data_IF_277815286851
#
_entry.id   IF_277815286851
#
_cell.length_a   1.000
_cell.length_b   1.000
_cell.length_c   1.000
_cell.angle_alpha   90.00
_cell.angle_beta   90.00
_cell.angle_gamma   90.00
#
_symmetry.space_group_name_H-M   'P 1'
#
loop_
_entity.id
_entity.type
_entity.pdbx_description
1 polymer ?
#
# COMPACT_ATOMS: atom_id res chain seq x y z
N UNK A 1 9.62 9.21 10.01
CA UNK A 1 8.17 8.53 9.90
C UNK A 1 7.55 9.40 8.64
N UNK A 2 7.35 8.27 8.05
CA UNK A 2 5.58 8.69 6.85
C UNK A 2 5.22 9.96 7.39
N UNK A 3 4.55 9.78 8.38
CA UNK A 3 3.19 10.31 8.73
C UNK A 3 3.68 11.83 8.88
N UNK A 4 4.99 12.05 9.91
CA UNK A 4 5.50 13.01 9.85
C UNK A 4 5.86 13.95 8.87
N UNK A 5 6.30 13.32 7.83
CA UNK A 5 6.36 13.94 6.82
C UNK A 5 5.53 14.54 5.93
N UNK A 6 4.25 13.95 5.74
CA UNK A 6 3.07 14.27 5.54
C UNK A 6 2.58 15.43 6.11
N UNK A 7 2.49 15.33 7.68
CA UNK A 7 2.19 16.50 8.31
C UNK A 7 2.74 17.81 8.24
N UNK A 8 4.34 17.61 7.83
CA UNK A 8 5.49 18.76 7.88
C UNK A 8 5.45 19.67 6.31
N UNK A 9 5.25 18.63 5.45
CA UNK A 9 4.92 18.86 4.22
C UNK A 9 4.02 18.99 3.20
N UNK A 10 3.75 19.95 2.33
CA UNK A 10 2.80 20.21 1.16
C UNK A 10 2.88 18.58 0.13
N UNK A 11 2.53 17.58 0.26
CA UNK A 11 2.53 16.77 -0.30
C UNK A 11 1.72 16.76 -1.85
N UNK A 12 0.91 17.66 -1.85
CA UNK A 12 0.34 18.05 -3.32
C UNK A 12 0.97 18.43 -4.22
N UNK A 13 2.21 18.75 -4.04
CA UNK A 13 3.31 19.23 -4.91
C UNK A 13 3.85 17.91 -5.67
N UNK A 14 3.77 16.35 -4.85
CA UNK A 14 4.29 15.46 -5.52
C UNK A 14 3.22 14.63 -6.84
N UNK A 15 3.99 14.26 -8.26
CA UNK A 15 3.53 13.64 -9.00
C UNK A 15 3.43 11.79 -8.54
N UNK A 16 4.51 11.17 -8.03
CA UNK A 16 4.75 9.90 -7.81
C UNK A 16 5.23 10.24 -6.12
N UNK A 17 4.13 8.89 -5.84
CA UNK A 17 4.55 8.54 -3.81
C UNK A 17 5.11 7.19 -3.88
N UNK A 18 6.04 6.82 -3.32
CA UNK A 18 6.44 5.18 -3.17
C UNK A 18 5.96 5.14 -1.31
N UNK A 19 5.41 4.25 -1.12
CA UNK A 19 5.22 3.48 -0.23
C UNK A 19 5.69 1.97 0.12
N UNK A 20 6.81 1.99 1.33
CA UNK A 20 6.98 0.54 1.07
C UNK A 20 7.55 0.64 2.77
N UNK A 21 6.67 0.62 3.71
CA UNK A 21 6.59 0.44 4.60
C UNK A 21 6.95 -0.79 5.00
N UNK A 22 7.61 -0.95 6.60
CA UNK A 22 8.10 -2.30 7.02
C UNK A 22 6.92 -2.98 7.24
N UNK A 23 6.89 -4.53 7.35
CA UNK A 23 5.94 -5.05 8.10
C UNK A 23 4.84 -4.66 9.04
N UNK A 24 3.92 -4.46 9.24
CA UNK A 24 3.20 -3.87 10.33
C UNK A 24 2.77 -5.25 11.31
N UNK A 25 2.32 -6.47 11.13
CA UNK A 25 1.93 -7.46 11.72
C UNK A 25 3.53 -8.71 11.52
N UNK A 26 3.68 -8.43 12.83
CA UNK A 26 4.57 -9.20 13.84
C UNK A 26 4.15 -10.96 14.31
N UNK A 27 3.01 -10.64 14.64
CA UNK A 27 2.05 -11.76 15.26
C UNK A 27 0.75 -12.27 14.93
N UNK A 28 0.39 -13.15 15.25
CA UNK A 28 -1.12 -13.50 14.28
C UNK A 28 -1.95 -12.46 14.77
N UNK A 29 -2.21 -12.04 15.84
CA UNK A 29 -3.29 -10.93 16.79
C UNK A 29 -2.97 -9.67 16.07
N UNK A 30 -1.81 -9.39 14.92
CA UNK A 30 -2.39 -8.03 14.46
C UNK A 30 -2.55 -7.82 13.45
N UNK A 31 -3.46 -9.22 12.50
CA UNK A 31 -3.33 -8.83 11.15
C UNK A 31 -4.34 -7.43 11.20
N UNK A 32 -5.32 -7.47 12.03
CA UNK A 32 -6.73 -6.09 12.26
C UNK A 32 -5.76 -4.73 11.91
N UNK A 33 -4.32 -4.76 13.17
CA UNK A 33 -3.56 -3.29 12.99
C UNK A 33 -2.99 -3.71 12.01
N UNK A 34 -2.48 -3.97 11.32
CA UNK A 34 -1.18 -4.77 10.19
C UNK A 34 -2.37 -3.84 8.81
N UNK A 35 -3.93 -4.17 8.55
CA UNK A 35 -4.96 -3.58 7.52
C UNK A 35 -5.19 -2.21 8.30
N UNK A 36 -5.50 -2.04 9.13
CA UNK A 36 -5.22 -0.56 9.73
C UNK A 36 -4.16 0.29 9.47
N UNK A 37 -3.36 -0.44 9.47
CA UNK A 37 -1.70 0.59 9.28
C UNK A 37 -1.52 0.89 7.68
N UNK A 38 -1.41 -0.03 7.12
CA UNK A 38 -1.68 -0.22 5.72
C UNK A 38 -2.95 1.15 5.17
N UNK A 39 -3.85 0.67 5.21
CA UNK A 39 -4.98 1.71 4.73
C UNK A 39 -4.90 3.45 5.44
N UNK A 40 -4.23 3.74 6.93
CA UNK A 40 -4.28 4.87 7.53
C UNK A 40 -2.72 5.30 6.80
N UNK A 41 -1.85 5.08 6.12
CA UNK A 41 -0.75 5.51 5.19
C UNK A 41 -1.38 5.43 4.00
N UNK A 42 -1.85 4.35 3.20
CA UNK A 42 -2.35 4.78 1.52
C UNK A 42 -3.40 6.16 2.10
N UNK A 43 -4.45 6.03 2.99
CA UNK A 43 -5.29 7.30 2.78
C UNK A 43 -4.70 8.74 3.17
N UNK A 44 -3.63 8.25 3.95
CA UNK A 44 -2.50 9.93 4.22
C UNK A 44 -1.74 10.30 2.59
N UNK A 45 -1.63 9.47 1.97
CA UNK A 45 -0.60 9.74 0.78
C UNK A 45 -1.69 10.32 -0.32
N UNK A 46 -3.08 9.49 0.07
CA UNK A 46 -3.84 9.82 -0.87
C UNK A 46 -4.49 11.18 -0.98
N UNK A 47 -4.67 11.83 0.33
CA UNK A 47 -5.04 12.62 0.56
C UNK A 47 -4.18 13.95 0.08
N UNK A 48 -2.83 13.73 0.16
CA UNK A 48 -1.96 15.06 -0.11
C UNK A 48 -1.26 14.75 -1.58
N UNK A 49 -2.03 13.78 -2.34
CA UNK A 49 -1.23 13.63 -3.62
C UNK A 49 -1.87 14.34 -4.44
N UNK A 50 -1.27 15.05 -5.61
CA UNK A 50 -2.13 16.09 -6.60
C UNK A 50 -2.76 15.15 -7.76
N UNK A 51 -3.95 15.88 -8.11
CA UNK A 51 -4.83 15.17 -9.38
C UNK A 51 -3.92 14.42 -9.94
N UNK A 52 -3.91 13.21 -10.53
CA UNK A 52 -3.19 12.94 -11.53
C UNK A 52 -1.99 11.86 -10.87
N UNK A 53 -1.81 11.90 -9.80
CA UNK A 53 -0.26 11.36 -9.20
C UNK A 53 -0.89 10.22 -8.72
N UNK A 54 0.87 9.36 -9.09
CA UNK A 54 0.61 8.15 -9.33
C UNK A 54 1.09 7.53 -7.62
N UNK A 55 0.71 6.62 -7.07
CA UNK A 55 1.31 5.81 -5.58
C UNK A 55 1.99 4.76 -6.45
N UNK A 56 2.67 4.31 -5.91
CA UNK A 56 3.47 3.02 -5.51
C UNK A 56 3.48 2.32 -4.50
N UNK A 57 2.72 1.64 -3.99
CA UNK A 57 2.26 0.83 -2.79
C UNK A 57 2.64 -0.46 -2.37
N UNK A 58 3.18 -1.09 -1.22
CA UNK A 58 3.68 -2.09 -1.71
C UNK A 58 3.50 -2.63 -0.31
N UNK A 59 3.39 -4.28 0.43
CA UNK A 59 2.90 -4.87 2.16
C UNK A 59 3.76 -6.15 1.40
N UNK A 60 4.84 -6.14 2.22
CA UNK A 60 5.34 -7.71 2.60
C UNK A 60 4.99 -8.56 3.57
N UNK A 61 3.88 -7.84 4.36
CA UNK A 61 3.44 -8.65 5.66
C UNK A 61 2.74 -10.13 4.76
N UNK A 62 2.70 -11.31 5.45
CA UNK A 62 2.58 -12.53 5.34
C UNK A 62 0.73 -12.63 5.71
N UNK A 63 0.53 -12.09 6.67
CA UNK A 63 -0.82 -11.62 7.19
C UNK A 63 -1.76 -11.33 6.13
N UNK A 64 -0.68 -10.47 5.26
CA UNK A 64 -2.05 -9.44 4.51
C UNK A 64 -2.29 -10.16 3.27
N UNK A 65 -2.94 -10.69 2.40
CA UNK A 65 -2.68 -11.69 1.42
C UNK A 65 -2.96 -10.38 0.17
N UNK A 66 -3.20 -10.91 -0.95
CA UNK A 66 -3.39 -10.17 -2.21
C UNK A 66 -4.76 -9.34 -2.24
N UNK A 67 -6.07 -10.39 -1.86
CA UNK A 67 -7.22 -9.48 -2.03
C UNK A 67 -7.38 -8.72 -0.83
N UNK A 68 -6.85 -9.08 0.27
CA UNK A 68 -7.17 -8.12 1.53
C UNK A 68 -6.39 -7.08 1.36
N UNK A 69 -5.18 -7.09 1.07
CA UNK A 69 -4.21 -5.56 0.28
C UNK A 69 -4.81 -4.77 -0.80
N UNK A 70 -5.65 -5.52 -1.58
CA UNK A 70 -6.29 -4.70 -2.53
C UNK A 70 -7.45 -4.15 -1.96
N UNK A 71 -7.97 -4.92 -1.12
CA UNK A 71 -9.81 -4.17 -0.15
C UNK A 71 -9.39 -3.02 0.63
N UNK A 72 -8.03 -3.15 1.20
CA UNK A 72 -7.36 -2.44 2.45
C UNK A 72 -7.57 -0.64 1.40
N UNK A 73 -6.62 -1.19 0.24
CA UNK A 73 -6.15 0.28 -0.16
C UNK A 73 -8.00 0.96 -0.98
N UNK A 74 -8.43 -0.01 -1.70
CA UNK A 74 -9.53 0.58 -2.10
C UNK A 74 -10.41 0.77 -1.14
N UNK A 75 -10.84 0.54 0.56
CA UNK A 75 -11.38 1.55 1.99
C UNK A 75 -10.47 2.49 1.81
N UNK A 76 -9.34 2.70 1.59
CA UNK A 76 -8.74 4.34 1.73
C UNK A 76 -9.26 5.04 0.34
N UNK A 77 -9.46 4.62 -0.57
CA UNK A 77 -10.15 5.37 -1.25
C UNK A 77 -10.85 6.29 -0.82
N UNK A 78 -11.93 5.43 -1.08
CA UNK A 78 -13.11 5.51 0.08
C UNK A 78 -13.35 6.61 0.78
N UNK A 79 -12.73 6.37 2.17
CA UNK A 79 -12.49 6.74 3.08
C UNK A 79 -12.11 8.60 2.96
N UNK A 80 -11.01 8.89 1.84
CA UNK A 80 -10.77 9.95 1.72
C UNK A 80 -11.58 10.60 0.31
N UNK A 81 -12.33 9.81 -0.23
CA UNK A 81 -13.49 10.59 -1.27
C UNK A 81 -13.03 10.56 -2.53
N UNK A 82 -11.75 10.09 -2.66
CA UNK A 82 -10.97 10.20 -4.22
C UNK A 82 -11.26 8.65 -5.33
N UNK A 83 -11.29 9.35 -5.88
CA UNK A 83 -11.65 8.47 -7.06
C UNK A 83 -9.71 7.88 -7.45
N UNK A 84 -9.58 6.16 -7.41
CA UNK A 84 -8.28 5.86 -7.61
C UNK A 84 -8.57 4.47 -8.57
N UNK A 85 -8.05 4.75 -9.52
CA UNK A 85 -7.46 3.81 -10.69
C UNK A 85 -6.25 2.94 -10.48
N UNK A 86 -6.64 1.56 -10.80
CA UNK A 86 -5.06 0.73 -10.46
C UNK A 86 -4.88 0.53 -11.57
N UNK A 87 -3.67 0.78 -12.28
CA UNK A 87 -3.04 0.33 -13.44
C UNK A 87 -1.87 -0.95 -13.13
N UNK A 88 -1.37 -1.20 -12.53
CA UNK A 88 -1.07 -2.67 -12.27
C UNK A 88 -1.07 -3.23 -11.31
N UNK A 89 -0.79 -4.43 -10.28
CA UNK A 89 -0.66 -5.41 -10.05
C UNK A 89 0.99 -5.71 -10.01
N UNK A 90 1.59 -5.42 -8.81
CA UNK A 90 2.78 -6.10 -8.95
C UNK A 90 2.83 -7.06 -7.92
N UNK A 91 4.01 -8.19 -8.20
CA UNK A 91 4.31 -9.28 -7.01
C UNK A 91 5.91 -9.45 -7.22
N UNK A 92 6.40 -10.32 -6.34
CA UNK A 92 8.04 -10.64 -6.09
C UNK A 92 8.51 -10.36 -7.74
N UNK A 93 9.69 -9.66 -7.52
CA UNK A 93 10.54 -10.01 -8.41
C UNK A 93 11.27 -10.76 -9.32
N UNK A 94 11.85 -11.21 -10.54
CA UNK A 94 11.98 -12.36 -11.24
C UNK A 94 13.20 -12.87 -10.15
N UNK A 95 14.30 -12.15 -9.24
CA UNK A 95 15.21 -12.65 -8.47
C UNK A 95 14.80 -12.87 -7.32
N UNK A 96 13.46 -12.94 -6.88
CA UNK A 96 12.93 -13.02 -5.71
C UNK A 96 11.40 -14.08 -6.45
N UNK A 97 11.77 -15.49 -6.60
CA UNK A 97 10.46 -15.81 -7.31
C UNK A 97 9.77 -16.64 -6.62
N UNK A 98 8.30 -16.69 -6.44
CA UNK A 98 7.58 -17.16 -5.42
C UNK A 98 7.57 -19.13 -5.97
N UNK A 99 7.78 -19.68 -4.35
CA UNK A 99 7.97 -20.79 -5.07
C UNK A 99 6.75 -21.76 -4.06
N UNK A 100 6.23 -22.86 -5.52
CA UNK A 100 4.94 -23.11 -5.18
C UNK A 100 4.73 -24.45 -3.93
N UNK A 101 6.04 -24.99 -3.61
CA UNK A 101 6.04 -25.27 -2.31
C UNK A 101 6.26 -25.01 -1.71
N UNK A 102 6.52 -23.59 -1.20
CA UNK A 102 6.48 -22.78 0.30
C UNK A 102 5.64 -21.75 -0.12
N UNK A 103 4.30 -21.67 -0.35
CA UNK A 103 3.63 -20.31 0.12
C UNK A 103 4.09 -19.34 0.48
N UNK A 104 4.46 -19.28 1.52
CA UNK A 104 5.42 -18.29 2.61
C UNK A 104 6.10 -17.98 1.76
N UNK A 105 7.10 -17.98 1.14
CA UNK A 105 7.74 -17.10 -0.21
C UNK A 105 6.98 -16.04 -0.95
N UNK A 106 5.53 -15.90 -0.76
CA UNK A 106 5.05 -15.44 -1.87
C UNK A 106 4.20 -14.24 -0.86
N UNK A 107 5.11 -13.35 -0.34
CA UNK A 107 4.83 -12.13 0.66
C UNK A 107 4.90 -10.79 0.14
N UNK A 108 5.37 -10.80 -0.74
CA UNK A 108 5.62 -9.37 -1.49
C UNK A 108 4.34 -8.84 -2.08
N UNK A 109 3.46 -7.84 -1.96
CA UNK A 109 2.56 -7.32 -3.07
C UNK A 109 2.30 -6.09 -3.30
N UNK A 110 2.28 -5.44 -4.15
CA UNK A 110 2.22 -4.11 -4.83
C UNK A 110 0.95 -3.55 -5.75
N UNK A 111 0.94 -2.62 -5.35
CA UNK A 111 -0.18 -2.10 -6.62
C UNK A 111 0.01 -0.88 -6.83
N UNK A 112 0.06 -0.14 -8.53
CA UNK A 112 0.25 0.90 -9.13
C UNK A 112 -0.85 1.57 -8.91
N UNK A 113 -1.24 2.15 -8.43
CA UNK A 113 -2.48 3.53 -8.55
C UNK A 113 -2.44 5.14 -9.06
N UNK A 114 -3.20 5.52 -9.84
CA UNK A 114 -3.45 6.72 -9.96
C UNK A 114 -4.67 7.33 -9.45
N UNK A 115 -4.20 8.38 -8.73
CA UNK A 115 -5.10 9.19 -7.91
C UNK A 115 -5.46 10.67 -8.81
N UNK A 116 -7.27 9.95 -8.72
CA UNK A 116 -7.66 11.35 -9.65
C UNK A 116 -8.37 12.71 -8.99
#
# INVERSE_FOLDING_TARGET
>A
DTFKFFEQSDASIYDIIVLDPPAFAKHQNVKHNAVQGYKRLNATAMQHIKPGGIIFTFSCSQVVDDQLFYNTIMSAAIQVGRTVRVLHRLSQPADHPANIFHPESHYLKGLVIQVL
#
